data_IF_066282189408
#
_entry.id   IF_066282189408
#
_cell.length_a   1.000
_cell.length_b   1.000
_cell.length_c   1.000
_cell.angle_alpha   90.00
_cell.angle_beta   90.00
_cell.angle_gamma   90.00
#
_symmetry.space_group_name_H-M   'P 1'
#
loop_
_entity.id
_entity.type
_entity.pdbx_description
1 polymer ?
#
# COMPACT_ATOMS: atom_id res chain seq x y z
N UNK A 1 -45.22 -38.64 -16.92
CA UNK A 1 -45.56 -37.44 -17.04
C UNK A 1 -44.94 -36.33 -16.05
N UNK A 2 -43.93 -35.54 -16.52
CA UNK A 2 -43.05 -34.49 -15.39
C UNK A 2 -43.21 -34.46 -14.56
N UNK A 3 -41.73 -34.86 -13.80
CA UNK A 3 -40.71 -33.99 -13.19
C UNK A 3 -40.82 -33.58 -11.50
N UNK A 4 -40.35 -34.20 -10.84
CA UNK A 4 -40.04 -33.68 -9.86
C UNK A 4 -39.03 -32.59 -9.53
N UNK A 5 -39.02 -31.57 -8.62
CA UNK A 5 -37.82 -30.62 -7.87
C UNK A 5 -38.54 -30.67 -6.33
N UNK A 6 -37.84 -31.11 -4.99
CA UNK A 6 -36.67 -30.86 -4.51
C UNK A 6 -36.40 -29.85 -3.95
N UNK A 7 -36.90 -29.67 -2.26
CA UNK A 7 -36.15 -28.47 -1.93
C UNK A 7 -34.85 -28.73 -1.19
N UNK A 8 -34.10 -27.99 -2.05
CA UNK A 8 -32.81 -27.76 -1.73
C UNK A 8 -32.03 -26.60 -1.10
N UNK A 9 -31.57 -26.35 0.04
CA UNK A 9 -31.22 -25.88 1.13
C UNK A 9 -29.91 -25.29 0.10
N UNK A 10 -29.93 -24.16 0.12
CA UNK A 10 -28.67 -23.44 -1.01
C UNK A 10 -27.39 -23.34 0.09
N UNK A 11 -26.33 -24.07 0.77
CA UNK A 11 -25.93 -24.43 1.66
C UNK A 11 -24.53 -23.35 0.09
N UNK A 12 -24.34 -22.08 0.36
CA UNK A 12 -23.54 -21.40 -0.60
C UNK A 12 -22.33 -21.45 0.49
N UNK A 13 -21.21 -23.07 0.00
CA UNK A 13 -19.92 -23.03 0.28
C UNK A 13 -18.68 -21.84 -0.56
N UNK A 14 -18.90 -20.59 -0.14
CA UNK A 14 -17.82 -19.79 -0.23
C UNK A 14 -16.68 -20.42 0.17
N UNK A 15 -15.90 -21.35 -0.27
CA UNK A 15 -14.65 -21.48 -0.10
C UNK A 15 -13.92 -20.75 -1.21
N UNK A 16 -13.77 -20.09 -1.04
CA UNK A 16 -12.72 -19.18 -1.79
C UNK A 16 -11.86 -18.36 -1.09
N UNK A 17 -11.06 -18.97 -0.23
CA UNK A 17 -10.06 -18.79 0.65
C UNK A 17 -9.26 -17.45 -0.01
N UNK A 18 -9.61 -16.37 0.58
CA UNK A 18 -8.72 -15.37 0.20
C UNK A 18 -7.21 -15.78 0.59
N UNK A 19 -6.13 -15.90 -0.28
CA UNK A 19 -4.74 -16.36 0.15
C UNK A 19 -3.94 -15.02 0.93
N UNK A 20 -4.07 -14.43 2.00
CA UNK A 20 -3.72 -13.72 2.94
C UNK A 20 -2.21 -14.02 2.36
N UNK A 21 -1.68 -12.92 1.69
CA UNK A 21 -0.26 -12.71 1.45
C UNK A 21 0.18 -12.74 2.71
N UNK A 22 1.29 -13.49 2.40
CA UNK A 22 2.35 -13.87 3.72
C UNK A 22 2.07 -12.69 4.84
N UNK A 23 1.93 -12.57 6.40
CA UNK A 23 2.05 -11.74 7.02
C UNK A 23 3.57 -12.20 7.39
N UNK A 24 4.41 -10.87 6.39
CA UNK A 24 5.62 -10.99 6.98
C UNK A 24 6.11 -9.86 8.24
N UNK A 25 6.40 -10.90 9.32
CA UNK A 25 6.70 -10.08 10.81
C UNK A 25 7.30 -9.50 10.68
N UNK A 26 7.87 -8.25 9.49
CA UNK A 26 9.13 -7.50 9.13
C UNK A 26 8.07 -6.45 9.09
N UNK A 27 6.85 -6.58 8.49
CA UNK A 27 6.09 -5.51 8.87
C UNK A 27 4.99 -5.12 9.97
N UNK A 28 5.00 -4.28 10.60
CA UNK A 28 4.61 -3.99 12.05
C UNK A 28 3.29 -3.19 11.73
N UNK A 29 2.59 -2.90 12.69
CA UNK A 29 1.35 -1.98 13.00
C UNK A 29 1.24 -0.96 12.27
N UNK A 30 2.23 -0.06 11.70
CA UNK A 30 2.50 0.77 11.11
C UNK A 30 1.64 0.99 9.50
N UNK A 31 2.71 -0.49 8.88
CA UNK A 31 2.18 -0.91 7.40
C UNK A 31 0.76 -1.26 7.31
N UNK A 32 -0.07 -2.02 8.45
CA UNK A 32 -1.32 -2.10 8.51
C UNK A 32 -2.31 -1.01 8.54
N UNK A 33 -1.79 -0.02 9.34
CA UNK A 33 -2.28 1.38 9.40
C UNK A 33 -2.47 1.95 8.17
N UNK A 34 -1.18 2.08 7.90
CA UNK A 34 -1.39 2.90 6.54
C UNK A 34 -2.22 1.62 5.25
N UNK A 35 -2.27 0.75 5.38
CA UNK A 35 -3.22 -0.11 4.53
C UNK A 35 -4.63 0.03 4.73
N UNK A 36 -5.11 0.29 6.00
CA UNK A 36 -6.42 0.67 6.50
C UNK A 36 -6.44 2.08 6.03
N UNK A 37 -5.79 3.17 6.42
CA UNK A 37 -5.89 4.38 5.73
C UNK A 37 -6.31 4.25 4.45
N UNK A 38 -5.66 3.71 3.64
CA UNK A 38 -5.92 4.08 1.80
C UNK A 38 -6.97 2.87 1.91
N UNK A 39 -7.17 1.62 2.65
CA UNK A 39 -8.79 1.47 2.45
C UNK A 39 -9.66 1.91 2.66
N UNK A 40 -9.75 3.05 3.73
CA UNK A 40 -10.61 3.33 4.16
C UNK A 40 -10.94 4.79 3.23
N UNK A 41 -9.81 5.66 2.67
CA UNK A 41 -9.87 6.43 1.74
C UNK A 41 -11.17 5.89 0.46
N UNK A 42 -11.19 4.71 0.38
CA UNK A 42 -12.16 4.72 -1.13
C UNK A 42 -13.41 4.18 -0.75
N UNK A 43 -14.20 4.65 -1.19
CA UNK A 43 -15.78 4.84 -0.71
C UNK A 43 -16.29 3.53 -1.99
N UNK A 44 -15.73 2.57 -1.42
CA UNK A 44 -16.36 0.89 -2.47
C UNK A 44 -17.71 1.07 -2.33
N UNK A 45 -19.07 1.77 -3.05
CA UNK A 45 -20.53 1.58 -2.82
C UNK A 45 -20.27 0.33 -3.82
N UNK A 46 -20.71 -0.71 -3.90
CA UNK A 46 -20.53 -1.73 -4.63
C UNK A 46 -22.26 -1.48 -5.42
N UNK A 47 -21.13 -1.47 -6.89
CA UNK A 47 -22.18 -1.47 -8.01
C UNK A 47 -21.17 -1.84 -9.33
N UNK A 48 -20.96 -2.64 -9.86
CA UNK A 48 -20.96 -3.13 -11.48
C UNK A 48 -19.60 -3.49 -11.41
N UNK A 49 -18.93 -4.43 -11.17
CA UNK A 49 -17.69 -5.16 -12.26
C UNK A 49 -18.55 -5.48 -13.54
N UNK A 50 -17.83 -4.77 -14.43
CA UNK A 50 -18.17 -5.18 -15.53
C UNK A 50 -17.24 -3.59 -16.98
N UNK A 51 -16.20 -4.12 -17.05
CA UNK A 51 -15.08 -3.52 -18.33
C UNK A 51 -14.50 -2.21 -17.89
N UNK A 52 -13.25 -2.73 -16.98
CA UNK A 52 -11.81 -2.27 -17.72
C UNK A 52 -10.29 -2.73 -17.03
N UNK A 53 -9.52 -3.67 -17.94
CA UNK A 53 -8.23 -3.63 -16.77
C UNK A 53 -7.64 -2.98 -16.29
N UNK A 54 -8.25 -2.18 -15.78
CA UNK A 54 -6.96 -0.64 -15.49
C UNK A 54 -7.17 -0.08 -14.02
N UNK A 55 -8.22 -0.57 -13.19
CA UNK A 55 -8.35 0.14 -12.04
C UNK A 55 -8.13 -0.46 -10.78
N UNK A 56 -7.22 -1.63 -10.91
CA UNK A 56 -6.67 -1.82 -9.79
C UNK A 56 -4.81 -1.56 -9.02
N UNK A 57 -4.29 -0.79 -9.15
CA UNK A 57 -3.51 0.15 -9.28
C UNK A 57 -2.94 0.63 -8.17
N UNK A 58 -3.73 1.50 -8.14
CA UNK A 58 -3.25 3.35 -7.20
C UNK A 58 -3.03 2.96 -5.95
N UNK A 59 -3.99 2.22 -5.37
CA UNK A 59 -3.82 2.05 -3.54
C UNK A 59 -3.12 1.24 -2.93
N UNK A 60 -2.48 0.15 -3.77
CA UNK A 60 -1.65 -0.35 -2.99
C UNK A 60 0.18 0.13 -3.81
N UNK A 61 0.17 1.20 -3.75
CA UNK A 61 1.50 1.82 -4.13
C UNK A 61 2.03 2.74 -3.21
N UNK A 62 1.65 3.41 -2.20
CA UNK A 62 1.72 3.95 -1.06
C UNK A 62 2.41 3.29 0.30
N UNK A 63 1.96 1.75 0.59
CA UNK A 63 2.62 1.06 1.29
C UNK A 63 3.83 0.42 0.90
N UNK A 64 3.75 0.37 -0.82
CA UNK A 64 5.12 -0.44 -1.33
C UNK A 64 6.30 0.90 -1.11
N UNK A 65 5.89 2.08 -1.79
CA UNK A 65 6.96 3.09 -1.55
C UNK A 65 7.47 2.98 -0.14
N UNK A 66 6.49 3.35 0.68
CA UNK A 66 7.11 3.10 1.87
C UNK A 66 8.33 2.07 2.54
N UNK A 67 7.79 1.16 1.57
CA UNK A 67 8.73 -0.32 1.95
C UNK A 67 10.21 -0.03 1.25
N UNK A 68 9.74 0.38 0.01
CA UNK A 68 11.15 0.79 -0.68
C UNK A 68 12.52 1.74 0.63
N UNK A 69 11.56 2.97 0.98
CA UNK A 69 12.26 3.74 1.56
C UNK A 69 12.51 3.39 2.85
N UNK A 70 11.67 2.27 3.63
CA UNK A 70 12.58 1.75 4.99
C UNK A 70 13.65 0.52 4.79
N UNK A 71 13.57 -0.01 3.74
CA UNK A 71 14.72 -0.97 3.58
C UNK A 71 16.05 0.05 2.58
N UNK A 72 16.05 1.12 2.99
CA UNK A 72 16.81 2.10 1.87
C UNK A 72 17.47 1.36 0.82
N UNK A 73 16.13 1.36 0.12
CA UNK A 73 16.19 0.49 -1.54
C UNK A 73 16.34 2.35 -2.28
N UNK A 74 17.46 2.30 -2.38
CA UNK A 74 17.03 3.44 -3.81
C UNK A 74 16.92 3.12 -5.26
N UNK A 75 17.74 2.23 -5.60
CA UNK A 75 16.75 1.70 -7.27
C UNK A 75 15.26 1.47 -6.62
N UNK A 76 14.65 0.11 -5.95
CA UNK A 76 13.13 -0.23 -5.65
C UNK A 76 12.74 1.49 -5.52
N UNK A 77 13.18 2.63 -4.62
CA UNK A 77 12.56 3.77 -4.84
C UNK A 77 12.35 4.56 -6.37
N UNK A 78 13.56 4.18 -6.97
CA UNK A 78 13.75 5.25 -8.63
C UNK A 78 12.53 4.28 -9.57
N UNK A 79 12.70 3.58 -9.04
CA UNK A 79 11.76 2.25 -10.16
C UNK A 79 10.46 2.17 -9.85
N UNK A 80 9.37 2.59 -8.45
CA UNK A 80 8.51 3.16 -7.92
C UNK A 80 8.09 4.17 -8.74
N UNK A 81 9.23 5.36 -8.73
CA UNK A 81 8.47 6.94 -8.88
C UNK A 81 8.35 6.55 -10.37
N UNK A 82 8.91 6.05 -11.64
CA UNK A 82 8.70 5.89 -12.70
C UNK A 82 7.77 5.35 -13.43
N UNK A 83 8.03 3.98 -12.68
CA UNK A 83 6.42 3.31 -13.54
C UNK A 83 4.83 3.67 -12.78
N UNK A 84 5.13 4.81 -11.60
CA UNK A 84 3.75 5.03 -10.59
C UNK A 84 3.69 6.74 -10.83
N UNK A 85 4.64 7.75 -11.36
CA UNK A 85 4.69 9.03 -11.47
C UNK A 85 3.64 9.90 -10.24
N UNK A 86 3.89 9.22 -9.32
CA UNK A 86 3.54 9.28 -8.05
C UNK A 86 3.91 10.72 -8.04
N UNK A 87 2.97 11.48 -7.45
CA UNK A 87 3.58 13.31 -6.97
C UNK A 87 4.30 13.31 -5.35
N UNK A 88 4.96 12.73 -5.51
CA UNK A 88 5.80 13.34 -3.94
C UNK A 88 6.54 14.27 -3.99
N UNK A 89 6.12 15.16 -2.90
CA UNK A 89 7.01 16.68 -3.32
C UNK A 89 8.03 16.56 -2.85
N UNK A 90 8.72 15.54 -1.87
CA UNK A 90 10.00 15.31 -1.14
C UNK A 90 10.98 14.26 -1.92
N UNK A 91 10.23 14.03 -3.41
CA UNK A 91 10.96 12.74 -4.10
C UNK A 91 12.61 12.91 -4.28
N UNK A 92 13.02 13.95 -4.09
CA UNK A 92 14.51 14.09 -4.75
C UNK A 92 15.22 14.35 -3.65
N UNK A 93 15.23 14.84 -2.45
CA UNK A 93 15.57 14.90 -0.65
C UNK A 93 15.94 13.96 -0.35
N UNK A 94 14.53 12.64 -0.62
CA UNK A 94 14.11 11.52 -0.15
C UNK A 94 15.39 10.47 -1.09
N UNK A 95 15.24 10.96 -1.90
CA UNK A 95 16.73 9.74 -3.20
C UNK A 95 17.98 10.34 -2.89
N UNK A 96 17.91 11.37 -2.45
CA UNK A 96 19.19 11.65 -1.60
C UNK A 96 19.75 10.93 -0.60
N UNK A 97 18.89 11.26 0.16
CA UNK A 97 19.20 10.58 1.56
C UNK A 97 19.96 9.28 1.40
N UNK A 98 19.00 8.07 0.96
CA UNK A 98 18.89 7.26 0.23
C UNK A 98 20.51 6.47 0.06
N UNK A 99 20.80 7.02 -1.27
CA UNK A 99 21.97 7.00 -2.10
C UNK A 99 22.90 7.85 -0.90
N UNK A 100 23.08 8.68 -0.13
CA UNK A 100 23.62 9.40 0.55
C UNK A 100 24.44 7.80 1.63
N UNK A 101 23.13 7.10 2.86
CA UNK A 101 22.99 6.48 3.52
C UNK A 101 24.11 4.77 2.85
N UNK A 102 23.37 4.52 1.56
CA UNK A 102 24.02 3.77 0.74
C UNK A 102 25.68 3.61 0.60
N UNK A 103 25.90 4.91 0.44
CA UNK A 103 27.71 4.99 -0.12
C UNK A 103 28.33 5.20 0.91
N UNK A 104 28.01 5.32 1.61
CA UNK A 104 28.40 5.71 3.17
C UNK A 104 28.45 4.19 3.84
N UNK A 105 30.58 3.85 3.93
CA UNK A 105 30.48 2.49 4.47
C UNK A 105 30.78 2.58 6.11
N UNK A 106 30.75 3.76 6.57
CA UNK A 106 30.60 3.79 8.11
C UNK A 106 29.12 4.05 9.06
N UNK A 107 28.02 4.52 8.07
CA UNK A 107 26.77 4.53 8.34
C UNK A 107 25.63 3.29 8.24
N UNK A 108 25.99 2.64 9.40
CA UNK A 108 24.91 1.46 9.03
C UNK A 108 23.66 2.19 10.23
N UNK A 109 22.52 2.71 9.19
CA UNK A 109 21.57 3.28 9.68
C UNK A 109 20.38 1.96 9.45
N UNK A 110 19.12 2.21 10.54
CA UNK A 110 17.87 1.99 10.27
C UNK A 110 17.06 3.07 9.75
N UNK A 111 16.03 2.78 9.03
CA UNK A 111 15.18 3.25 8.98
C UNK A 111 13.36 2.50 9.14
N UNK A 112 12.61 3.42 10.12
CA UNK A 112 11.40 3.16 10.41
C UNK A 112 10.45 4.46 10.26
N UNK A 113 9.47 3.99 9.79
CA UNK A 113 8.29 4.84 9.89
C UNK A 113 7.01 4.45 10.97
N UNK A 114 7.09 6.20 11.67
CA UNK A 114 6.30 6.00 12.49
C UNK A 114 4.92 6.93 12.95
N UNK A 115 4.79 7.55 11.81
CA UNK A 115 3.72 7.66 11.64
C UNK A 115 3.03 7.96 10.05
N UNK A 116 1.92 7.42 9.88
CA UNK A 116 1.16 8.48 8.68
C UNK A 116 -0.26 8.56 8.99
N UNK A 117 -1.22 9.58 7.80
CA UNK A 117 -1.88 9.96 7.81
C UNK A 117 -2.08 10.80 6.80
N UNK A 118 -3.15 10.95 6.23
CA UNK A 118 -4.22 11.50 5.08
C UNK A 118 -5.18 12.57 5.93
N UNK A 119 -4.84 14.07 4.86
CA UNK A 119 -5.59 15.20 4.88
C UNK A 119 -7.74 14.81 5.34
N UNK A 120 -7.93 14.27 4.50
CA UNK A 120 -8.93 13.74 4.26
C UNK A 120 -9.24 12.12 3.18
N UNK A 121 -9.94 11.32 3.52
CA UNK A 121 -10.85 9.86 3.32
C UNK A 121 -11.48 10.43 1.34
N UNK A 122 -10.55 10.48 0.71
CA UNK A 122 -11.12 10.21 -0.45
C UNK A 122 -12.29 9.24 -1.39
N UNK A 123 -13.58 9.74 -0.78
CA UNK A 123 -14.47 8.65 -1.12
C UNK A 123 -14.92 8.30 -2.36
N UNK A 124 -14.62 9.98 -2.93
CA UNK A 124 -15.59 9.88 -4.96
C UNK A 124 -14.29 10.61 -5.45
N UNK A 125 -14.73 10.09 -6.46
CA UNK A 125 -13.58 10.45 -7.82
C UNK A 125 -13.31 11.94 -7.69
N UNK A 126 -14.01 12.91 -7.45
CA UNK A 126 -13.70 14.51 -7.02
C UNK A 126 -13.21 15.07 -5.81
N UNK A 127 -13.00 13.86 -4.81
CA UNK A 127 -12.26 14.58 -3.55
C UNK A 127 -10.58 14.06 -3.89
N UNK A 128 -10.04 15.22 -3.27
CA UNK A 128 -8.35 15.54 -3.02
C UNK A 128 -8.00 14.89 -1.79
N UNK A 129 -6.92 14.78 -1.59
CA UNK A 129 -6.53 14.15 -0.57
C UNK A 129 -4.72 14.19 -0.03
N UNK A 130 -3.85 14.48 0.67
CA UNK A 130 -2.49 14.68 0.36
C UNK A 130 -2.34 13.50 1.67
N UNK A 131 -1.30 12.91 1.47
CA UNK A 131 -0.65 11.76 2.40
C UNK A 131 0.67 12.42 2.77
N UNK A 132 0.81 12.31 4.42
CA UNK A 132 2.01 12.42 5.35
C UNK A 132 2.15 11.63 5.94
N UNK A 133 3.48 11.33 5.74
CA UNK A 133 4.93 10.18 6.49
C UNK A 133 5.50 10.28 7.32
N UNK A 134 5.51 9.96 8.12
CA UNK A 134 6.61 10.25 9.01
C UNK A 134 7.95 9.30 9.30
N UNK A 135 9.13 9.14 9.09
CA UNK A 135 9.86 8.28 9.52
C UNK A 135 11.39 8.82 10.50
N UNK A 136 12.21 7.88 10.91
CA UNK A 136 13.41 8.27 11.76
C UNK A 136 14.47 7.56 11.17
N UNK A 137 15.38 8.10 11.29
CA UNK A 137 16.65 7.31 10.78
C UNK A 137 17.53 7.29 12.32
N UNK A 138 18.47 6.07 12.46
CA UNK A 138 19.22 5.90 13.41
C UNK A 138 20.12 4.64 12.71
N UNK A 139 21.33 5.16 13.95
CA UNK A 139 22.11 3.84 13.66
C UNK A 139 22.18 2.92 14.88
N UNK A 140 21.79 1.77 14.50
CA UNK A 140 22.25 0.82 15.05
C UNK A 140 23.22 1.06 16.00
N UNK A 141 23.72 0.34 17.41
CA UNK A 141 24.48 1.16 18.67
C UNK A 141 25.84 0.08 18.03
#
# INVERSE_FOLDING_TARGET
MRRQRGVGTVSLGLKKSLSVLPHDSTYGEIHEYIKYLDHQGMGVSGQRLELLDSEIEADMYWCYLLQFIERLDAEGFARYLDETNNTICGRHPISLLLHSILASKKLKCTLKFVKYAQSSACMRHGDSSVSYASAIVYSEP
#
